data_IF_660805788612
#
_entry.id   IF_660805788612
#
_cell.length_a   1.000
_cell.length_b   1.000
_cell.length_c   1.000
_cell.angle_alpha   90.00
_cell.angle_beta   90.00
_cell.angle_gamma   90.00
#
_symmetry.space_group_name_H-M   'P 1'
#
loop_
_entity.id
_entity.type
_entity.pdbx_description
1 polymer ?
#
# COMPACT_ATOMS: atom_id res chain seq x y z
N UNK A 1 5.18 0.51 -11.23
CA UNK A 1 4.59 -0.55 -10.27
C UNK A 1 5.18 -1.99 -11.29
N UNK A 2 5.96 -2.39 -10.78
CA UNK A 2 5.99 -4.13 -11.53
C UNK A 2 5.54 -4.97 -10.51
N UNK A 3 5.91 -6.53 -11.13
CA UNK A 3 5.76 -7.48 -10.64
C UNK A 3 6.31 -7.66 -8.74
N UNK A 4 5.98 -7.70 -7.95
CA UNK A 4 6.72 -7.52 -6.38
C UNK A 4 6.44 -6.18 -5.83
N UNK A 5 5.93 -5.06 -6.57
CA UNK A 5 5.56 -4.00 -5.76
C UNK A 5 4.47 -3.60 -5.32
N UNK A 6 4.80 -2.83 -4.27
CA UNK A 6 3.54 -2.20 -3.27
C UNK A 6 3.56 -0.14 -3.62
N UNK A 7 2.02 -0.34 -3.80
CA UNK A 7 1.71 0.73 -3.79
C UNK A 7 1.57 1.25 -2.30
N UNK A 8 2.31 2.78 -2.30
CA UNK A 8 2.17 3.84 -1.28
C UNK A 8 1.89 5.10 -1.95
N UNK A 9 0.63 5.47 -1.55
CA UNK A 9 -0.01 6.77 -1.82
C UNK A 9 -0.36 8.03 0.28
N UNK A 10 -0.60 9.02 -0.21
CA UNK A 10 -1.23 9.59 1.00
C UNK A 10 -3.02 8.73 0.93
N UNK A 11 -3.46 8.98 -0.31
CA UNK A 11 -4.78 8.34 -0.69
C UNK A 11 -4.77 7.94 -1.86
N UNK A 12 -6.43 7.38 -2.69
CA UNK A 12 -5.99 6.89 -3.70
C UNK A 12 -7.59 7.28 -4.02
N UNK A 13 -8.37 7.12 -5.04
CA UNK A 13 -9.36 7.59 -5.70
C UNK A 13 -9.64 6.58 -6.75
N UNK A 14 -11.02 6.50 -7.20
CA UNK A 14 -11.25 5.16 -7.94
C UNK A 14 -10.88 5.47 -9.49
N UNK A 15 -10.34 6.77 -9.89
CA UNK A 15 -9.40 6.45 -11.25
C UNK A 15 -7.49 5.80 -11.29
N UNK A 16 -7.79 5.47 -10.14
CA UNK A 16 -6.17 4.50 -9.55
C UNK A 16 -6.23 3.14 -9.88
N UNK A 17 -7.55 2.60 -9.87
CA UNK A 17 -7.80 0.91 -10.03
C UNK A 17 -6.96 0.66 -10.99
N UNK A 18 -6.55 0.69 -12.00
CA UNK A 18 -5.85 0.85 -12.82
C UNK A 18 -3.85 0.24 -12.10
N UNK A 19 -3.32 1.46 -11.76
CA UNK A 19 -2.85 1.04 -10.96
C UNK A 19 -2.39 -0.19 -9.65
N UNK A 20 -3.71 -0.85 -9.32
CA UNK A 20 -3.78 -1.91 -8.44
C UNK A 20 -3.62 -3.47 -8.62
N UNK A 21 -3.65 -3.09 -10.03
CA UNK A 21 -3.81 -4.44 -10.50
C UNK A 21 -2.46 -4.82 -11.11
N UNK A 22 -1.15 -4.32 -11.09
CA UNK A 22 0.04 -4.68 -11.23
C UNK A 22 0.73 -4.65 -9.55
N UNK A 23 0.12 -4.16 -8.58
CA UNK A 23 0.26 -4.30 -7.03
C UNK A 23 0.23 -5.29 -6.31
N UNK A 24 1.40 -6.06 -5.65
CA UNK A 24 0.93 -7.15 -4.61
C UNK A 24 0.29 -6.51 -3.19
N UNK A 25 0.63 -5.52 -2.77
CA UNK A 25 -0.10 -4.71 -1.56
C UNK A 25 -0.75 -3.13 -1.56
N UNK A 26 -1.01 -2.68 -0.50
CA UNK A 26 -1.52 -1.33 -0.99
C UNK A 26 -1.55 -0.80 0.45
N UNK A 27 -0.71 0.55 0.40
CA UNK A 27 -0.37 1.07 1.95
C UNK A 27 -1.17 2.84 1.56
N UNK A 28 -1.61 3.23 2.39
CA UNK A 28 -2.14 4.40 2.49
C UNK A 28 -2.33 5.47 3.26
N UNK A 29 -1.34 6.79 3.72
CA UNK A 29 -1.58 7.70 4.85
C UNK A 29 -3.16 7.20 5.40
N UNK A 30 -4.03 7.73 3.90
CA UNK A 30 -5.09 8.38 5.07
C UNK A 30 -6.29 7.13 3.98
N UNK A 31 -7.32 7.07 5.13
CA UNK A 31 -8.28 5.90 4.87
C UNK A 31 -9.07 5.09 5.77
N UNK A 32 -9.97 4.75 5.56
CA UNK A 32 -10.35 3.59 6.84
C UNK A 32 -11.23 2.33 6.18
N UNK A 33 -12.07 1.66 7.00
CA UNK A 33 -12.28 0.12 6.58
C UNK A 33 -13.44 -0.08 5.23
N UNK A 34 -13.69 1.21 4.87
CA UNK A 34 -14.68 1.59 3.97
C UNK A 34 -14.44 2.40 2.34
N UNK A 35 -12.64 2.70 2.64
CA UNK A 35 -12.05 3.66 1.58
C UNK A 35 -12.28 2.57 0.10
N UNK A 36 -11.71 3.13 -0.73
CA UNK A 36 -11.59 3.17 -2.17
C UNK A 36 -10.44 1.95 -1.95
N UNK A 37 -9.28 2.30 -1.21
CA UNK A 37 -8.21 1.76 -1.42
C UNK A 37 -8.39 0.35 -0.96
N UNK A 38 -9.40 -0.02 0.14
CA UNK A 38 -9.87 -1.33 1.27
C UNK A 38 -10.66 -1.74 0.26
N UNK A 39 -11.45 -1.39 -0.62
CA UNK A 39 -12.91 -2.16 -1.39
C UNK A 39 -11.68 -3.00 -2.64
N UNK A 40 -11.12 -2.28 -3.28
CA UNK A 40 -10.00 -2.81 -4.57
C UNK A 40 -9.65 -3.72 -3.95
N UNK A 41 -8.29 -3.29 -2.91
CA UNK A 41 -7.48 -4.35 -2.44
C UNK A 41 -8.60 -5.84 -1.93
N UNK A 42 -9.37 -5.71 -1.40
CA UNK A 42 -10.57 -6.65 -1.23
C UNK A 42 -11.11 -7.69 -2.29
N UNK A 43 -11.57 -7.11 -3.36
CA UNK A 43 -11.75 -7.41 -4.80
C UNK A 43 -10.53 -8.15 -5.45
N UNK A 44 -9.53 -7.70 -5.45
CA UNK A 44 -7.86 -8.38 -6.03
C UNK A 44 -7.55 -9.13 -5.42
N UNK A 45 -8.16 -9.61 -4.00
CA UNK A 45 -7.61 -10.57 -2.82
C UNK A 45 -6.02 -10.39 -2.18
N UNK A 46 -5.85 -8.74 -2.48
CA UNK A 46 -4.66 -8.24 -2.10
C UNK A 46 -4.14 -7.66 -0.70
N UNK A 47 -3.40 -7.80 0.01
CA UNK A 47 -3.19 -7.29 1.07
C UNK A 47 -3.50 -5.49 1.53
N UNK A 48 -3.90 -5.17 2.21
CA UNK A 48 -3.90 -3.59 2.49
C UNK A 48 -4.33 -3.08 3.80
N UNK A 49 -3.09 -2.08 4.06
CA UNK A 49 -3.34 -1.07 5.27
C UNK A 49 -3.26 0.00 4.97
N UNK A 50 -4.57 1.10 5.74
CA UNK A 50 -4.65 2.45 5.74
C UNK A 50 -4.64 2.81 6.96
N UNK A 51 -4.42 4.29 6.51
CA UNK A 51 -4.64 5.11 8.21
C UNK A 51 -2.66 4.86 8.52
N UNK A 52 -2.26 5.19 7.52
CA UNK A 52 -0.61 4.36 8.31
C UNK A 52 0.32 5.96 7.86
N UNK A 53 0.38 6.51 9.12
CA UNK A 53 0.42 8.13 9.52
C UNK A 53 1.91 7.94 8.84
N UNK A 54 2.12 9.07 7.63
CA UNK A 54 3.13 9.53 7.17
C UNK A 54 3.71 8.43 6.36
N UNK A 55 3.34 7.15 5.41
CA UNK A 55 3.88 6.41 5.51
C UNK A 55 4.53 6.66 4.26
N UNK A 56 4.04 7.82 3.37
CA UNK A 56 4.69 7.89 2.01
C UNK A 56 5.83 8.91 1.76
N UNK A 57 6.36 9.05 3.31
CA UNK A 57 7.01 10.11 3.43
C UNK A 57 8.11 9.33 4.42
N UNK A 58 8.25 8.29 5.15
CA UNK A 58 9.20 7.41 5.57
C UNK A 58 9.93 6.10 4.55
N UNK A 59 8.99 5.73 4.20
CA UNK A 59 8.50 4.70 3.34
C UNK A 59 9.73 5.35 1.91
N UNK A 60 10.63 4.90 1.76
CA UNK A 60 11.40 5.33 0.27
C UNK A 60 11.14 4.41 -0.76
N UNK A 61 10.68 5.25 -1.96
CA UNK A 61 10.94 4.13 -3.09
C UNK A 61 12.17 3.29 -3.42
N UNK A 62 11.84 1.68 -3.55
CA UNK A 62 12.67 1.41 -3.58
C UNK A 62 13.37 0.52 -2.12
N UNK A 63 12.32 0.50 -1.31
CA UNK A 63 12.24 -0.26 0.10
C UNK A 63 11.65 -1.22 0.10
N UNK A 64 12.46 -2.42 0.84
CA UNK A 64 11.97 -3.99 0.97
C UNK A 64 10.69 -3.78 1.76
N UNK A 65 9.66 -3.83 1.78
CA UNK A 65 8.88 -3.92 2.82
C UNK A 65 7.92 -4.96 3.27
N UNK A 66 7.46 -5.56 4.50
CA UNK A 66 6.43 -6.56 4.42
C UNK A 66 4.91 -5.96 4.52
N UNK A 67 3.84 -6.14 4.31
CA UNK A 67 2.66 -6.07 4.53
C UNK A 67 1.89 -7.04 5.08
N UNK A 68 1.52 -6.80 6.24
CA UNK A 68 0.20 -7.73 7.03
C UNK A 68 -0.64 -6.82 7.18
N UNK A 69 -2.15 -7.07 6.38
CA UNK A 69 -3.32 -6.56 6.13
C UNK A 69 -4.18 -7.42 7.16
N UNK A 70 -4.12 -7.80 7.71
CA UNK A 70 -4.89 -8.82 8.73
C UNK A 70 -4.45 -8.19 10.20
N UNK A 71 -3.05 -7.61 10.44
CA UNK A 71 -3.06 -6.83 11.68
C UNK A 71 -2.50 -5.61 11.47
N UNK A 72 -2.49 -4.86 10.45
CA UNK A 72 -2.26 -3.65 9.58
C UNK A 72 -1.29 -3.07 10.23
N UNK A 73 -0.33 -4.13 10.00
CA UNK A 73 1.30 -4.01 10.06
C UNK A 73 2.01 -3.96 9.01
N UNK A 74 3.01 -2.90 8.97
CA UNK A 74 3.95 -2.36 7.67
C UNK A 74 5.41 -2.73 8.77
N UNK A 75 5.81 -3.80 7.80
CA UNK A 75 7.65 -3.80 8.55
C UNK A 75 8.72 -3.85 7.73
N UNK A 76 8.89 -2.25 7.67
CA UNK A 76 10.46 -2.01 6.79
C UNK A 76 11.91 -3.10 7.03
N UNK A 77 11.87 -3.92 6.00
CA UNK A 77 13.01 -4.88 5.91
C UNK A 77 14.14 -5.06 5.77
N UNK A 78 13.99 -3.84 4.49
CA UNK A 78 15.40 -2.75 3.62
C UNK A 78 15.20 -1.82 3.33
N UNK A 79 16.13 -0.87 3.77
CA UNK A 79 15.43 0.49 3.09
C UNK A 79 17.12 0.96 1.67
N UNK A 80 17.06 1.63 0.72
CA UNK A 80 18.29 1.77 -0.34
C UNK A 80 18.99 2.72 0.20
N UNK A 81 20.15 2.27 0.03
CA UNK A 81 21.45 2.91 0.42
C UNK A 81 21.45 4.26 -0.26
N UNK A 82 20.22 5.05 -0.53
CA UNK A 82 20.63 6.23 -1.57
C UNK A 82 18.98 7.04 -2.12
#
# INVERSE_FOLDING_TARGET
LGTGDILIAPLTDPSWTPLFVPAEAVVVDVGGQMSHAVIVSRELGMPCVVAVTNATQVIRDGSRIRVDGSSGVITILDVPDK
#
